data_IF_803912468620
#
_entry.id   IF_803912468620
#
_cell.length_a   1.000
_cell.length_b   1.000
_cell.length_c   1.000
_cell.angle_alpha   90.00
_cell.angle_beta   90.00
_cell.angle_gamma   90.00
#
_symmetry.space_group_name_H-M   'P 1'
#
loop_
_entity.id
_entity.type
_entity.pdbx_description
1 polymer ?
#
# COMPACT_ATOMS: atom_id res chain seq x y z
N UNK A 1 -10.74 22.72 -7.84
CA UNK A 1 -8.87 22.24 -8.19
C UNK A 1 -8.20 21.58 -6.61
N UNK A 2 -8.42 20.13 -7.04
CA UNK A 2 -7.61 19.46 -6.00
C UNK A 2 -6.57 19.36 -5.93
N UNK A 3 -5.52 20.52 -6.24
CA UNK A 3 -4.16 20.23 -6.06
C UNK A 3 -3.96 19.51 -4.81
N UNK A 4 -3.66 17.62 -4.49
CA UNK A 4 -3.32 17.16 -3.95
C UNK A 4 -1.75 17.59 -3.30
N UNK A 5 -1.63 18.68 -2.25
CA UNK A 5 -0.45 19.00 -2.25
C UNK A 5 0.45 17.76 -1.99
N UNK A 6 0.97 17.79 -3.00
CA UNK A 6 2.27 16.34 -3.09
C UNK A 6 3.52 17.07 -1.86
N UNK A 7 3.03 16.90 -0.87
CA UNK A 7 3.97 16.97 0.16
C UNK A 7 5.55 16.18 -0.17
N UNK A 8 6.02 16.78 -0.44
CA UNK A 8 7.54 16.09 -1.15
C UNK A 8 8.02 15.25 0.00
N UNK A 9 8.14 13.62 0.06
CA UNK A 9 7.89 12.81 0.93
C UNK A 9 9.58 13.11 1.76
N UNK A 10 10.33 13.54 0.97
CA UNK A 10 11.22 14.26 1.64
C UNK A 10 11.87 14.83 1.71
N UNK A 11 10.66 15.97 2.69
CA UNK A 11 11.09 17.13 2.91
C UNK A 11 11.24 17.41 4.68
N UNK A 12 11.33 16.00 4.91
CA UNK A 12 11.77 15.64 6.60
C UNK A 12 12.99 16.05 7.17
N UNK A 13 14.00 16.32 6.23
CA UNK A 13 15.47 16.23 7.31
C UNK A 13 15.95 14.96 7.97
N UNK A 14 16.20 14.19 6.34
CA UNK A 14 16.64 12.87 7.41
C UNK A 14 17.91 12.74 7.61
N UNK A 15 18.17 12.57 9.16
CA UNK A 15 19.44 12.82 10.13
C UNK A 15 19.95 11.34 9.82
N UNK A 16 19.31 10.94 9.88
CA UNK A 16 20.03 8.79 9.67
C UNK A 16 19.11 8.32 8.69
N UNK A 17 19.68 7.01 8.19
CA UNK A 17 19.14 6.01 7.04
C UNK A 17 17.58 5.64 7.23
N UNK A 18 17.70 5.34 8.77
CA UNK A 18 16.57 4.55 8.85
C UNK A 18 15.10 6.10 9.24
N UNK A 19 15.73 7.01 9.21
CA UNK A 19 14.39 8.19 8.76
C UNK A 19 13.96 8.42 7.40
N UNK A 20 14.98 8.33 6.47
CA UNK A 20 14.89 8.24 4.59
C UNK A 20 13.84 6.83 4.48
N UNK A 21 14.34 5.94 5.40
CA UNK A 21 13.18 4.78 5.34
C UNK A 21 11.79 4.93 5.91
N UNK A 22 11.66 5.21 6.72
CA UNK A 22 10.57 5.43 7.41
C UNK A 22 9.58 6.54 6.63
N UNK A 23 10.90 7.31 5.64
CA UNK A 23 9.65 8.51 4.72
C UNK A 23 9.20 7.77 3.56
N UNK A 24 9.70 6.42 2.84
CA UNK A 24 9.80 6.15 1.77
C UNK A 24 8.87 5.11 2.70
N UNK A 25 8.81 4.51 3.44
CA UNK A 25 7.45 3.36 4.04
C UNK A 25 6.26 4.54 3.85
N UNK A 26 6.16 5.36 5.02
CA UNK A 26 4.82 6.56 4.77
C UNK A 26 4.58 6.53 3.53
N UNK A 27 5.00 6.77 2.71
CA UNK A 27 4.89 7.54 1.44
C UNK A 27 4.22 6.62 0.74
N UNK A 28 5.13 4.98 0.52
CA UNK A 28 4.51 3.70 0.21
C UNK A 28 2.91 3.82 0.98
N UNK A 29 2.93 3.40 1.99
CA UNK A 29 1.43 3.37 2.53
C UNK A 29 0.13 4.20 2.22
N UNK A 30 0.84 5.19 2.30
CA UNK A 30 -0.13 6.62 1.93
C UNK A 30 -0.72 6.42 0.56
N UNK A 31 -0.13 5.79 -0.73
CA UNK A 31 -0.64 5.65 -1.58
C UNK A 31 -0.85 4.08 -1.80
N UNK A 32 -0.12 3.17 -1.13
CA UNK A 32 -0.64 1.66 -1.63
C UNK A 32 -1.99 1.25 -1.33
N UNK A 33 -2.34 1.89 0.15
CA UNK A 33 -3.48 1.69 0.73
C UNK A 33 -5.32 2.05 -0.21
N UNK A 34 -4.84 3.28 -1.14
CA UNK A 34 -5.57 3.68 -2.20
C UNK A 34 -5.77 2.66 -2.90
N UNK A 35 -4.29 2.26 -3.76
CA UNK A 35 -4.23 1.86 -4.58
C UNK A 35 -4.65 0.45 -4.69
N UNK A 36 -4.75 -0.48 -3.65
CA UNK A 36 -4.93 -1.99 -2.98
C UNK A 36 -6.63 -1.42 -3.29
N UNK A 37 -7.23 -0.88 -2.61
CA UNK A 37 -8.78 -0.58 -2.47
C UNK A 37 -9.30 -0.24 -4.00
N UNK A 38 -8.52 0.39 -4.79
CA UNK A 38 -9.01 0.46 -6.31
C UNK A 38 -9.20 -0.96 -6.92
N UNK A 39 -7.77 -1.26 -6.68
CA UNK A 39 -7.94 -2.51 -7.53
C UNK A 39 -9.00 -4.24 -6.94
N UNK A 40 -9.11 -4.02 -5.80
CA UNK A 40 -10.11 -5.13 -5.09
C UNK A 40 -11.43 -4.59 -6.15
N UNK A 41 -12.10 -3.23 -5.98
CA UNK A 41 -13.33 -2.77 -6.61
C UNK A 41 -13.10 -3.29 -8.14
N UNK A 42 -12.25 -3.00 -8.39
CA UNK A 42 -12.01 -4.00 -10.31
C UNK A 42 -12.49 -4.93 -10.38
N UNK A 43 -11.75 -5.60 -9.38
CA UNK A 43 -11.47 -6.99 -9.17
C UNK A 43 -12.69 -7.52 -9.21
N UNK A 44 -13.69 -7.08 -8.15
CA UNK A 44 -14.96 -7.29 -8.12
C UNK A 44 -15.99 -7.07 -8.64
N UNK A 45 -15.84 -6.12 -9.55
CA UNK A 45 -16.47 -5.45 -10.82
C UNK A 45 -16.38 -6.71 -11.99
N UNK A 46 -15.43 -6.86 -11.77
CA UNK A 46 -14.64 -7.68 -12.92
C UNK A 46 -15.17 -9.43 -12.85
N UNK A 47 -15.69 -9.81 -11.34
CA UNK A 47 -16.20 -11.16 -11.30
C UNK A 47 -17.65 -10.91 -11.66
N UNK A 48 -18.47 -9.71 -10.80
CA UNK A 48 -19.57 -9.80 -11.65
C UNK A 48 -20.33 -9.74 -12.46
N UNK A 49 -19.74 -8.57 -13.81
CA UNK A 49 -19.83 -8.95 -15.43
C UNK A 49 -19.38 -10.29 -15.75
N UNK A 50 -18.42 -11.06 -15.56
CA UNK A 50 -18.14 -12.03 -15.94
C UNK A 50 -18.99 -13.13 -17.35
N UNK A 51 -19.76 -12.86 -16.57
CA UNK A 51 -21.38 -13.50 -17.65
C UNK A 51 -20.94 -15.09 -17.55
N UNK A 52 -20.18 -15.81 -16.51
CA UNK A 52 -20.32 -17.01 -16.74
C UNK A 52 -18.71 -17.49 -17.62
N UNK A 53 -18.12 -16.45 -18.35
CA UNK A 53 -16.57 -16.80 -18.92
C UNK A 53 -15.78 -17.16 -17.50
N UNK A 54 -15.48 -18.35 -16.97
CA UNK A 54 -14.35 -18.77 -16.22
C UNK A 54 -12.87 -17.74 -16.26
N UNK A 55 -12.29 -17.38 -17.41
CA UNK A 55 -11.52 -16.97 -17.64
C UNK A 55 -11.28 -15.45 -17.15
N UNK A 56 -12.31 -14.51 -17.06
CA UNK A 56 -12.59 -13.39 -16.48
C UNK A 56 -12.75 -13.35 -14.77
N UNK A 57 -13.05 -14.29 -14.39
CA UNK A 57 -13.63 -14.76 -13.20
C UNK A 57 -11.82 -15.34 -12.27
N UNK A 58 -11.58 -15.99 -13.35
CA UNK A 58 -10.24 -16.46 -12.14
C UNK A 58 -9.30 -14.83 -12.58
N UNK A 59 -9.09 -13.88 -13.22
CA UNK A 59 -8.42 -12.68 -13.47
C UNK A 59 -8.97 -11.51 -12.54
N UNK A 60 -10.29 -11.73 -11.82
CA UNK A 60 -10.46 -10.74 -10.88
C UNK A 60 -9.97 -11.31 -9.21
N UNK A 61 -10.52 -12.73 -9.71
CA UNK A 61 -9.85 -13.32 -8.42
C UNK A 61 -8.20 -13.32 -8.26
N UNK A 62 -7.55 -13.25 -8.85
CA UNK A 62 -6.19 -13.43 -9.01
C UNK A 62 -5.62 -11.99 -8.43
N UNK A 63 -6.04 -10.52 -9.20
CA UNK A 63 -6.49 -9.25 -8.97
C UNK A 63 -7.07 -9.06 -7.12
N UNK A 64 -8.04 -9.87 -6.76
CA UNK A 64 -8.33 -10.12 -5.06
C UNK A 64 -7.09 -10.19 -4.62
N UNK A 65 -6.76 -11.42 -4.23
CA UNK A 65 -5.51 -12.18 -4.23
C UNK A 65 -4.58 -11.78 -4.27
N UNK A 66 -3.87 -10.72 -4.96
CA UNK A 66 -2.58 -9.85 -5.25
C UNK A 66 -3.00 -8.56 -3.96
N UNK A 67 -4.12 -7.88 -4.27
CA UNK A 67 -4.72 -6.74 -3.24
C UNK A 67 -4.57 -7.08 -2.16
N UNK A 68 -4.86 -8.49 -1.56
CA UNK A 68 -5.21 -8.96 -0.23
C UNK A 68 -3.60 -9.05 0.45
N UNK A 69 -3.22 -9.83 -0.63
CA UNK A 69 -1.26 -9.98 -0.19
C UNK A 69 -0.62 -9.04 0.02
N UNK A 70 -0.71 -7.61 -1.19
CA UNK A 70 -0.44 -6.03 -1.23
C UNK A 70 -0.45 -5.64 0.26
N UNK A 71 -1.67 -5.68 0.72
CA UNK A 71 -2.48 -5.20 1.88
C UNK A 71 -2.15 -5.54 3.17
N UNK A 72 -1.49 -7.36 3.15
CA UNK A 72 -1.02 -7.51 4.09
C UNK A 72 0.60 -7.09 4.86
N UNK A 73 1.40 -7.34 3.39
CA UNK A 73 2.79 -7.06 3.44
C UNK A 73 2.99 -5.28 4.03
N UNK A 74 2.24 -4.61 3.65
CA UNK A 74 2.04 -3.14 3.86
C UNK A 74 1.70 -3.62 5.33
N UNK A 75 0.80 -3.89 5.93
CA UNK A 75 0.35 -3.80 7.58
C UNK A 75 1.57 -4.14 8.24
N UNK A 76 2.09 -5.59 7.86
CA UNK A 76 3.44 -6.38 8.28
C UNK A 76 4.62 -5.26 8.73
N UNK A 77 4.88 -4.56 7.56
CA UNK A 77 6.06 -3.33 6.83
C UNK A 77 5.75 -2.54 7.98
N UNK A 78 5.02 -2.10 8.42
CA UNK A 78 4.68 -0.78 9.02
C UNK A 78 4.56 -1.10 10.58
N UNK A 79 4.15 -2.26 11.17
CA UNK A 79 4.11 -3.02 12.24
C UNK A 79 5.52 -3.12 12.63
N UNK A 80 6.52 -3.67 11.95
CA UNK A 80 8.20 -4.18 11.99
C UNK A 80 8.71 -2.77 11.97
N UNK A 81 8.99 -1.92 10.99
CA UNK A 81 8.93 -0.54 11.36
C UNK A 81 8.96 0.41 12.32
N UNK A 82 8.04 0.20 12.64
CA UNK A 82 7.39 0.51 13.79
C UNK A 82 8.10 0.45 15.35
N UNK A 83 8.58 -1.23 15.25
CA UNK A 83 9.07 -1.81 16.05
C UNK A 83 10.65 -1.28 16.43
N UNK A 84 11.24 -1.64 14.86
CA UNK A 84 12.29 -0.90 14.75
C UNK A 84 13.23 1.06 15.27
N UNK A 85 12.18 1.39 15.20
CA UNK A 85 11.79 2.92 15.47
C UNK A 85 11.88 2.84 17.17
N UNK A 86 11.41 2.11 17.85
CA UNK A 86 11.28 2.20 19.27
C UNK A 86 12.54 1.31 19.75
N UNK A 87 13.00 0.56 19.17
CA UNK A 87 14.23 -0.28 20.03
C UNK A 87 15.47 0.79 19.59
N UNK A 88 15.48 1.50 18.53
CA UNK A 88 16.80 1.94 17.63
C UNK A 88 17.06 3.79 17.89
N UNK A 89 15.46 4.45 18.13
CA UNK A 89 15.40 5.51 18.49
C UNK A 89 14.98 6.08 19.75
N UNK A 90 15.00 5.31 20.81
CA UNK A 90 15.04 5.20 22.31
C UNK A 90 16.21 6.03 22.45
N UNK A 91 15.79 7.36 22.84
CA UNK A 91 15.84 8.16 23.52
C UNK A 91 14.68 8.82 24.40
#
# INVERSE_FOLDING_TARGET
MLLADITNPLKGGAENVIDILGIIANFIFNLGVPVAVIIIIISGIRMLVSGGKPANYQKGLDGLKWSVIGLAVLLIGKGFFSLIKTFLGGN
#
